data_IF_124206555517
#
_entry.id   IF_124206555517
#
_cell.length_a   1.000
_cell.length_b   1.000
_cell.length_c   1.000
_cell.angle_alpha   90.00
_cell.angle_beta   90.00
_cell.angle_gamma   90.00
#
_symmetry.space_group_name_H-M   'P 1'
#
loop_
_entity.id
_entity.type
_entity.pdbx_description
1 polymer ?
#
# COMPACT_ATOMS: atom_id res chain seq x y z
N UNK A 1 15.54 -15.38 -8.79
CA UNK A 1 16.30 -14.69 -8.72
C UNK A 1 16.54 -14.98 -6.91
N UNK A 2 17.29 -15.06 -6.63
CA UNK A 2 17.85 -14.93 -5.55
C UNK A 2 17.65 -14.07 -4.61
N UNK A 3 17.71 -12.81 -5.47
CA UNK A 3 17.56 -11.71 -4.42
C UNK A 3 16.24 -11.18 -4.29
N UNK A 4 15.92 -11.50 -3.44
CA UNK A 4 14.45 -11.28 -2.87
C UNK A 4 14.40 -9.85 -1.78
N UNK A 5 15.24 -8.69 -2.05
CA UNK A 5 15.10 -7.84 -1.39
C UNK A 5 13.61 -6.88 -1.33
N UNK A 6 13.64 -6.74 -2.78
CA UNK A 6 12.50 -6.22 -3.21
C UNK A 6 11.07 -6.76 -2.36
N UNK A 7 11.30 -8.13 -2.13
CA UNK A 7 10.25 -9.24 -2.09
C UNK A 7 10.04 -8.81 -0.48
N UNK A 8 10.98 -9.09 0.10
CA UNK A 8 10.58 -8.39 1.54
C UNK A 8 10.64 -6.88 2.04
N UNK A 9 11.39 -5.93 1.52
CA UNK A 9 10.73 -4.54 1.52
C UNK A 9 9.83 -4.52 0.95
N UNK A 10 8.81 -4.85 0.04
CA UNK A 10 7.73 -4.75 0.05
C UNK A 10 6.55 -5.22 0.82
N UNK A 11 7.13 -6.81 1.49
CA UNK A 11 6.30 -6.91 2.64
C UNK A 11 5.94 -6.35 3.87
N UNK A 12 7.54 -5.72 4.34
CA UNK A 12 7.71 -4.80 5.44
C UNK A 12 6.66 -3.13 5.52
N UNK A 13 6.15 -2.55 3.90
CA UNK A 13 5.57 -1.86 3.97
C UNK A 13 4.61 -2.42 4.04
N UNK A 14 3.85 -3.42 3.63
CA UNK A 14 2.74 -4.44 3.29
C UNK A 14 2.34 -4.14 5.08
N UNK A 15 3.41 -4.53 6.14
CA UNK A 15 2.82 -4.79 7.45
C UNK A 15 2.94 -3.23 7.73
N UNK A 16 3.88 -2.38 7.73
CA UNK A 16 3.42 -0.98 8.32
C UNK A 16 2.29 -0.22 7.81
N UNK A 17 1.50 -0.96 6.78
CA UNK A 17 0.35 -0.24 6.05
C UNK A 17 -0.73 -0.70 7.05
N UNK A 18 -0.91 -2.22 7.30
CA UNK A 18 -1.76 -2.79 8.20
C UNK A 18 -1.89 -2.02 9.58
N UNK A 19 -0.32 -2.11 10.11
CA UNK A 19 -0.26 -1.47 11.66
C UNK A 19 -1.20 0.06 11.26
N UNK A 20 -0.69 0.79 10.88
CA UNK A 20 -0.80 2.11 10.50
C UNK A 20 -2.50 2.50 10.40
N UNK A 21 -3.42 1.60 10.05
CA UNK A 21 -4.25 1.61 9.06
C UNK A 21 -5.53 0.98 10.34
N UNK A 22 -4.92 -0.08 11.17
CA UNK A 22 -5.63 -0.91 12.18
C UNK A 22 -5.65 0.80 13.27
N UNK A 23 -4.02 1.22 13.37
CA UNK A 23 -3.85 1.94 14.55
C UNK A 23 -4.96 3.41 14.39
N UNK A 24 -5.24 3.85 13.30
CA UNK A 24 -6.00 4.84 13.23
C UNK A 24 -7.36 4.41 13.19
N UNK A 25 -7.86 3.31 12.95
CA UNK A 25 -9.14 2.85 12.55
C UNK A 25 -9.68 2.92 14.57
N UNK A 26 -8.86 2.54 15.66
CA UNK A 26 -9.14 2.34 16.54
C UNK A 26 -9.36 3.57 17.14
N UNK A 27 -8.44 4.55 16.60
CA UNK A 27 -8.89 5.81 16.62
C UNK A 27 -9.75 6.84 16.74
N UNK A 28 -10.32 6.59 15.63
CA UNK A 28 -10.93 7.65 14.30
C UNK A 28 -11.76 6.19 13.85
N UNK A 29 -13.17 6.58 13.56
CA UNK A 29 -14.25 5.49 12.66
C UNK A 29 -13.28 4.91 11.31
N UNK A 30 -13.87 3.71 10.78
CA UNK A 30 -13.15 3.77 9.83
C UNK A 30 -13.60 4.14 8.76
N UNK A 31 -12.91 4.26 7.46
CA UNK A 31 -13.67 5.11 6.45
C UNK A 31 -12.89 4.46 5.11
N UNK A 32 -13.73 5.20 4.36
CA UNK A 32 -13.34 4.35 2.49
C UNK A 32 -12.22 4.62 2.80
N UNK A 33 -11.29 5.79 2.58
CA UNK A 33 -10.17 6.03 2.34
C UNK A 33 -9.12 5.15 3.22
N UNK A 34 -9.37 4.89 4.74
CA UNK A 34 -8.59 3.80 5.39
C UNK A 34 -8.70 2.72 4.79
N UNK A 35 -9.59 1.77 3.75
CA UNK A 35 -9.93 0.83 3.53
C UNK A 35 -8.95 1.15 1.74
N UNK A 36 -8.98 1.76 1.31
CA UNK A 36 -8.72 2.22 -0.15
C UNK A 36 -6.87 2.18 -0.05
N UNK A 37 -6.50 2.80 0.82
CA UNK A 37 -4.68 2.37 1.43
C UNK A 37 -4.70 1.05 1.92
N UNK A 38 -5.40 0.41 2.72
CA UNK A 38 -5.01 -0.71 2.81
C UNK A 38 -5.31 -1.64 1.73
N UNK A 39 -6.07 -1.29 0.81
CA UNK A 39 -6.13 -2.12 -0.28
C UNK A 39 -4.70 -1.89 -1.17
N UNK A 40 -4.33 -0.87 -1.63
CA UNK A 40 -3.43 -0.92 -2.60
C UNK A 40 -2.32 -0.77 -2.01
N UNK A 41 -1.84 -0.39 -0.66
CA UNK A 41 -0.66 -0.59 0.27
C UNK A 41 -0.48 -2.56 0.24
N UNK A 42 -1.57 -3.24 0.30
CA UNK A 42 -0.50 -4.19 0.70
C UNK A 42 -0.85 -4.88 -0.77
N UNK A 43 -1.40 -4.83 -1.62
CA UNK A 43 -1.45 -5.16 -3.01
C UNK A 43 -0.29 -4.97 -3.44
N UNK A 44 0.90 -3.64 -3.50
CA UNK A 44 2.38 -4.10 -3.96
C UNK A 44 2.72 -5.01 -4.03
N UNK A 45 3.16 -5.50 -2.57
CA UNK A 45 3.27 -6.90 -2.32
C UNK A 45 3.33 -7.99 -2.62
N UNK A 46 1.81 -8.01 -3.04
CA UNK A 46 0.79 -9.10 -3.62
C UNK A 46 1.45 -9.18 -4.47
N UNK A 47 1.51 -8.38 -5.39
CA UNK A 47 1.75 -8.70 -6.71
C UNK A 47 3.33 -8.45 -6.94
N UNK A 48 4.17 -7.98 -6.06
CA UNK A 48 5.62 -8.30 -6.38
C UNK A 48 5.83 -10.07 -6.05
N UNK A 49 5.36 -10.16 -5.33
CA UNK A 49 5.24 -11.68 -4.78
C UNK A 49 4.91 -12.68 -5.83
N UNK A 50 3.62 -12.22 -6.33
CA UNK A 50 3.49 -12.88 -7.49
C UNK A 50 4.27 -13.16 -8.45
N UNK A 51 4.83 -11.80 -9.10
CA UNK A 51 5.78 -11.85 -10.31
C UNK A 51 6.76 -12.87 -9.89
N UNK A 52 7.45 -13.04 -8.49
CA UNK A 52 8.56 -13.87 -8.44
C UNK A 52 7.63 -15.46 -8.91
N UNK A 53 6.83 -15.68 -8.84
CA UNK A 53 6.25 -16.92 -9.39
C UNK A 53 5.77 -16.77 -10.93
N UNK A 54 5.97 -15.90 -11.84
CA UNK A 54 5.38 -15.97 -12.86
C UNK A 54 5.16 -16.79 -13.94
N UNK A 55 4.24 -17.09 -14.72
CA UNK A 55 4.55 -18.40 -15.82
C UNK A 55 5.42 -17.89 -16.95
N UNK A 56 5.77 -16.50 -17.22
CA UNK A 56 6.25 -16.27 -18.32
C UNK A 56 7.09 -14.71 -18.34
N UNK A 57 7.66 -14.09 -18.77
CA UNK A 57 8.49 -12.86 -19.12
C UNK A 57 7.14 -12.02 -18.75
N UNK A 58 6.26 -12.00 -19.88
CA UNK A 58 5.31 -11.11 -20.14
C UNK A 58 4.53 -10.81 -18.90
N UNK A 59 4.12 -12.03 -18.12
CA UNK A 59 3.58 -12.12 -17.13
C UNK A 59 4.09 -11.48 -15.67
N UNK A 60 5.54 -11.55 -15.86
CA UNK A 60 6.26 -10.92 -14.55
C UNK A 60 6.30 -9.75 -14.51
N UNK A 61 6.62 -8.88 -16.23
CA UNK A 61 6.23 -7.34 -16.00
C UNK A 61 4.88 -6.73 -16.17
N UNK A 62 3.68 -7.71 -16.22
CA UNK A 62 2.76 -7.02 -15.89
C UNK A 62 2.63 -6.83 -14.22
N UNK A 63 2.86 -7.99 -13.97
CA UNK A 63 2.91 -7.96 -12.18
C UNK A 63 3.11 -7.01 -11.28
N UNK A 64 4.51 -6.51 -11.97
CA UNK A 64 5.37 -5.42 -11.77
C UNK A 64 4.28 -4.29 -11.85
N UNK A 65 4.00 -4.32 -13.09
CA UNK A 65 3.15 -3.00 -13.65
C UNK A 65 2.52 -2.60 -12.61
N UNK A 66 1.31 -3.22 -12.26
CA UNK A 66 0.07 -3.52 -11.99
C UNK A 66 0.55 -3.15 -9.96
N UNK A 67 2.01 -3.76 -9.79
CA UNK A 67 2.24 -3.32 -8.53
C UNK A 67 3.24 -1.80 -8.42
N UNK A 68 3.33 -1.29 -9.36
CA UNK A 68 3.35 0.27 -9.65
C UNK A 68 2.64 0.94 -9.56
N UNK A 69 1.37 0.74 -10.23
CA UNK A 69 0.03 1.64 -10.56
C UNK A 69 0.22 1.63 -8.87
N UNK A 70 0.06 0.60 -8.37
CA UNK A 70 -0.59 0.32 -6.76
C UNK A 70 0.28 1.18 -6.07
N UNK A 71 1.51 1.79 -6.57
CA UNK A 71 2.16 2.21 -5.44
C UNK A 71 1.65 3.87 -5.54
N UNK A 72 1.45 4.04 -7.06
CA UNK A 72 0.85 5.37 -7.40
C UNK A 72 -0.08 5.83 -6.23
N UNK A 73 -0.84 4.62 -6.69
CA UNK A 73 -2.28 4.98 -5.71
C UNK A 73 -2.39 4.82 -4.17
N UNK A 74 -1.25 4.46 -3.69
CA UNK A 74 -0.96 4.03 -2.12
C UNK A 74 -0.56 5.85 -1.99
N UNK A 75 0.30 6.58 -2.60
CA UNK A 75 1.07 7.54 -2.68
C UNK A 75 0.07 8.55 -2.62
N UNK A 76 -0.85 8.49 -3.42
CA UNK A 76 -2.41 9.77 -3.68
C UNK A 76 -3.14 9.73 -2.55
N UNK A 77 -3.73 7.91 -2.00
CA UNK A 77 -4.17 7.66 -0.63
C UNK A 77 -3.29 8.17 0.72
N UNK A 78 -2.25 8.23 1.05
CA UNK A 78 -1.76 8.74 1.70
C UNK A 78 -1.41 10.18 1.25
N UNK A 79 -1.05 10.91 0.40
CA UNK A 79 -1.26 12.09 0.66
C UNK A 79 -2.64 12.74 0.70
N UNK A 80 -3.97 12.15 0.65
CA UNK A 80 -4.61 12.49 0.68
C UNK A 80 -5.50 12.74 2.67
N UNK A 81 -4.57 11.09 2.75
CA UNK A 81 -4.72 11.23 4.15
C UNK A 81 -4.20 12.07 5.03
N UNK A 82 -2.96 12.54 4.81
CA UNK A 82 -2.12 13.57 5.18
C UNK A 82 -2.73 15.05 5.55
N UNK A 83 -3.45 15.66 4.35
CA UNK A 83 -4.21 16.62 4.32
C UNK A 83 -4.98 16.52 5.20
N UNK A 84 -5.86 15.55 5.09
CA UNK A 84 -7.31 15.79 6.00
C UNK A 84 -6.97 15.69 7.18
N UNK A 85 -6.05 14.85 7.46
CA UNK A 85 -5.40 14.80 8.84
C UNK A 85 -4.83 16.34 9.60
N UNK A 86 -4.49 16.91 8.53
CA UNK A 86 -3.77 18.20 9.21
C UNK A 86 -4.82 19.01 9.38
N UNK A 87 -5.29 18.71 8.38
CA UNK A 87 -7.04 19.91 8.57
C UNK A 87 -7.94 19.38 9.93
N UNK A 88 -7.64 18.49 10.16
CA UNK A 88 -8.75 17.90 11.51
C UNK A 88 -7.90 18.27 12.57
N UNK A 89 -6.14 18.51 12.15
CA UNK A 89 -5.85 19.20 13.50
C UNK A 89 -5.68 20.56 13.86
N UNK A 90 -5.53 20.78 13.00
CA UNK A 90 -5.32 22.18 12.94
C UNK A 90 -6.99 22.81 13.00
N UNK A 91 -7.66 22.49 12.45
CA UNK A 91 -8.96 23.27 12.70
C UNK A 91 -9.94 22.90 13.82
N UNK A 92 -9.51 21.44 13.95
CA UNK A 92 -10.32 21.29 13.81
C UNK A 92 -10.05 20.51 14.96
N UNK A 93 -9.06 20.28 14.73
CA UNK A 93 -8.59 19.67 15.41
C UNK A 93 -8.72 19.54 15.11
#
# INVERSE_FOLDING_TARGET
>A
MKENKLIDLSKMFAVDIVNLCTDIKENRKGNVLLNQLLRSGTSIGANIHEANYAASKADFINKFQIALKECYESDYWLGLFKETKNDNRNGIC
#
